data_IF_986501834974
#
_entry.id   IF_986501834974
#
_cell.length_a   1.000
_cell.length_b   1.000
_cell.length_c   1.000
_cell.angle_alpha   90.00
_cell.angle_beta   90.00
_cell.angle_gamma   90.00
#
_symmetry.space_group_name_H-M   'P 1'
#
loop_
_entity.id
_entity.type
_entity.pdbx_description
1 polymer ?
#
# COMPACT_ATOMS: atom_id res chain seq x y z
N UNK A 1 21.35 -7.48 66.87
CA UNK A 1 21.23 -8.57 67.11
C UNK A 1 19.73 -8.76 66.32
N UNK A 2 19.85 -9.40 64.93
CA UNK A 2 19.89 -10.89 64.53
C UNK A 2 19.70 -10.04 62.84
N UNK A 3 20.50 -10.50 62.09
CA UNK A 3 20.34 -9.93 60.56
C UNK A 3 19.93 -11.22 59.92
N UNK A 4 17.94 -10.62 58.83
CA UNK A 4 17.63 -11.55 58.19
C UNK A 4 18.53 -11.10 56.25
N UNK A 5 18.74 -12.08 56.09
CA UNK A 5 18.75 -11.69 54.68
C UNK A 5 17.91 -12.35 53.57
N UNK A 6 17.67 -11.37 53.11
CA UNK A 6 15.97 -12.13 52.05
C UNK A 6 16.86 -12.16 51.14
N UNK A 7 17.00 -13.66 50.47
CA UNK A 7 17.29 -13.86 49.31
C UNK A 7 16.20 -13.76 48.37
N UNK A 8 16.85 -12.86 47.13
CA UNK A 8 15.98 -12.96 45.89
C UNK A 8 16.01 -14.35 45.28
N UNK A 9 15.07 -15.14 45.05
CA UNK A 9 15.10 -15.65 44.08
C UNK A 9 14.10 -15.02 41.90
N UNK A 10 15.81 -15.01 41.43
CA UNK A 10 14.87 -14.85 40.27
C UNK A 10 14.40 -16.02 39.61
N UNK A 11 13.18 -15.90 38.76
CA UNK A 11 12.53 -16.80 38.28
C UNK A 11 12.49 -16.31 36.77
N UNK A 12 13.66 -16.65 36.10
CA UNK A 12 13.98 -16.83 34.81
C UNK A 12 12.44 -17.58 33.87
N UNK A 13 11.41 -16.90 33.62
CA UNK A 13 10.38 -17.55 32.91
C UNK A 13 11.03 -18.58 31.73
N UNK A 14 10.76 -19.79 31.36
CA UNK A 14 11.18 -20.32 30.55
C UNK A 14 9.62 -20.37 29.24
N UNK A 15 10.36 -20.12 27.83
CA UNK A 15 9.57 -20.01 26.79
C UNK A 15 8.69 -21.26 26.66
N UNK A 16 7.60 -21.46 26.12
CA UNK A 16 6.83 -22.62 25.70
C UNK A 16 7.01 -23.56 25.34
N UNK A 17 8.27 -22.84 24.11
CA UNK A 17 8.98 -23.87 23.55
C UNK A 17 10.02 -25.09 24.28
N UNK A 18 10.36 -24.46 25.48
CA UNK A 18 11.09 -25.46 25.81
C UNK A 18 10.78 -26.83 27.43
N UNK A 19 8.97 -26.01 27.53
CA UNK A 19 8.53 -27.25 28.13
C UNK A 19 8.08 -28.32 27.28
N UNK A 20 7.96 -28.75 25.90
CA UNK A 20 7.93 -29.81 25.23
C UNK A 20 9.11 -30.94 25.20
N UNK A 21 10.26 -30.37 25.40
CA UNK A 21 11.52 -31.60 25.51
C UNK A 21 11.72 -32.18 26.27
N UNK A 22 11.02 -32.00 27.98
CA UNK A 22 11.71 -32.72 29.00
C UNK A 22 10.75 -33.68 29.40
N UNK A 23 9.90 -34.65 28.36
CA UNK A 23 9.54 -36.01 28.94
C UNK A 23 9.35 -37.20 28.00
N UNK A 24 10.37 -37.85 28.59
CA UNK A 24 10.30 -39.29 27.93
C UNK A 24 11.98 -39.86 27.06
N UNK A 25 12.33 -40.31 28.68
CA UNK A 25 13.84 -41.26 28.70
C UNK A 25 13.19 -42.59 29.77
N UNK A 26 12.92 -43.03 28.87
CA UNK A 26 13.59 -44.88 28.93
C UNK A 26 12.92 -45.69 27.87
N UNK A 27 14.18 -46.97 27.87
CA UNK A 27 13.76 -48.43 26.86
C UNK A 27 12.92 -48.21 25.68
N UNK A 28 14.24 -48.82 24.75
CA UNK A 28 14.57 -50.11 23.93
C UNK A 28 15.63 -49.87 23.15
N UNK A 29 16.58 -50.81 23.31
CA UNK A 29 17.56 -51.13 22.19
C UNK A 29 17.00 -51.47 20.84
N UNK A 30 17.74 -51.19 19.97
CA UNK A 30 17.95 -52.13 18.85
C UNK A 30 16.92 -51.49 17.40
N UNK A 31 17.18 -51.25 16.71
CA UNK A 31 17.65 -50.92 15.16
C UNK A 31 17.83 -49.85 14.51
N UNK A 32 18.84 -49.58 13.84
CA UNK A 32 19.96 -48.40 13.02
C UNK A 32 18.59 -48.58 11.92
N UNK A 33 17.83 -47.32 11.90
CA UNK A 33 17.34 -46.78 11.03
C UNK A 33 16.94 -45.70 10.58
N UNK A 34 17.83 -44.86 9.47
CA UNK A 34 17.53 -43.83 9.42
C UNK A 34 16.11 -43.34 9.50
N UNK A 35 15.45 -42.21 10.21
CA UNK A 35 14.54 -41.55 10.48
C UNK A 35 14.56 -40.18 10.67
N UNK A 36 15.44 -39.75 9.78
CA UNK A 36 15.73 -38.06 10.03
C UNK A 36 14.67 -37.54 9.41
N UNK A 37 13.33 -37.74 10.31
CA UNK A 37 12.85 -36.79 9.87
C UNK A 37 12.72 -35.66 9.89
N UNK A 38 12.79 -35.03 8.94
CA UNK A 38 12.92 -33.47 8.87
C UNK A 38 11.53 -33.24 9.33
N UNK A 39 11.36 -32.54 10.48
CA UNK A 39 9.91 -31.80 10.34
C UNK A 39 9.75 -31.39 9.25
N UNK A 40 8.50 -31.25 8.20
CA UNK A 40 8.38 -30.71 7.46
C UNK A 40 8.47 -29.06 7.35
N UNK A 41 9.36 -28.27 7.45
CA UNK A 41 9.04 -26.72 7.75
C UNK A 41 8.10 -26.52 6.78
N UNK A 42 6.98 -25.34 7.37
CA UNK A 42 6.31 -25.12 6.68
C UNK A 42 6.87 -24.00 5.30
N UNK A 43 6.33 -23.74 4.27
CA UNK A 43 6.71 -22.88 3.73
C UNK A 43 6.87 -21.25 4.19
N UNK A 44 7.74 -20.31 3.90
CA UNK A 44 7.59 -19.31 4.88
C UNK A 44 6.37 -18.10 4.32
N UNK A 45 5.92 -17.64 4.88
CA UNK A 45 4.78 -16.46 5.00
C UNK A 45 5.47 -15.03 5.44
N UNK A 46 5.26 -14.19 3.97
CA UNK A 46 5.32 -12.52 4.76
C UNK A 46 3.70 -12.06 4.40
N UNK A 47 2.95 -11.60 5.04
CA UNK A 47 2.26 -10.31 5.31
C UNK A 47 2.21 -9.21 4.80
N UNK A 48 1.09 -8.51 4.28
CA UNK A 48 1.52 -7.04 3.96
C UNK A 48 0.45 -6.30 4.41
N UNK A 49 0.66 -5.34 4.88
CA UNK A 49 -0.76 -4.36 5.85
C UNK A 49 -1.39 -3.33 4.38
N UNK A 50 -1.17 -3.49 2.77
CA UNK A 50 -1.09 -2.28 2.20
C UNK A 50 -1.24 -3.13 0.93
N UNK A 51 -1.77 -2.81 -0.14
CA UNK A 51 -1.87 -4.18 -1.34
C UNK A 51 -0.94 -3.08 -1.96
N UNK A 52 0.10 -2.21 -2.16
CA UNK A 52 0.87 -2.32 -3.20
C UNK A 52 1.94 -2.24 -3.18
N UNK A 53 2.67 -2.74 -1.67
CA UNK A 53 3.61 -3.64 -0.60
C UNK A 53 3.31 -5.01 -0.90
N UNK A 54 1.89 -5.76 -0.64
CA UNK A 54 1.54 -7.03 -1.42
C UNK A 54 2.44 -7.28 -2.86
N UNK A 55 1.76 -6.39 -3.88
CA UNK A 55 2.24 -6.86 -5.02
C UNK A 55 3.43 -6.72 -5.39
N UNK A 56 4.26 -5.70 -4.52
CA UNK A 56 5.78 -5.52 -4.98
C UNK A 56 6.66 -6.91 -4.60
N UNK A 57 5.57 -6.94 -3.17
CA UNK A 57 6.65 -8.03 -2.61
C UNK A 57 5.92 -9.90 -3.29
N UNK A 58 5.12 -9.46 -4.02
CA UNK A 58 4.47 -11.35 -4.54
C UNK A 58 5.08 -11.16 -5.52
N UNK A 59 6.00 -9.92 -6.37
CA UNK A 59 6.58 -9.83 -7.65
C UNK A 59 8.08 -10.63 -7.19
N UNK A 60 8.77 -9.88 -6.27
CA UNK A 60 9.92 -10.10 -5.98
C UNK A 60 9.89 -11.58 -5.29
N UNK A 61 9.44 -12.03 -4.29
CA UNK A 61 8.94 -13.19 -4.06
C UNK A 61 9.37 -14.32 -5.40
N UNK A 62 8.77 -14.16 -6.86
CA UNK A 62 8.74 -15.29 -7.59
C UNK A 62 9.38 -16.29 -7.84
N UNK A 63 9.24 -17.48 -7.68
CA UNK A 63 10.23 -18.62 -8.07
C UNK A 63 11.24 -18.70 -6.35
N UNK A 64 10.27 -18.66 -5.50
CA UNK A 64 11.15 -18.71 -4.13
C UNK A 64 10.04 -19.28 -3.24
N UNK A 65 10.60 -20.04 -2.42
CA UNK A 65 9.46 -21.00 -1.31
C UNK A 65 8.66 -19.81 -0.49
N UNK A 66 8.63 -18.41 -0.57
CA UNK A 66 8.29 -17.18 0.45
C UNK A 66 6.83 -17.03 -0.29
N UNK A 67 5.29 -17.25 0.23
CA UNK A 67 4.11 -16.71 0.12
C UNK A 67 4.14 -15.34 0.73
N UNK A 68 3.93 -14.43 -0.38
CA UNK A 68 3.27 -13.63 0.54
C UNK A 68 1.96 -12.67 0.25
N UNK A 69 1.13 -12.98 1.36
CA UNK A 69 -0.35 -12.37 1.67
C UNK A 69 -0.84 -10.91 1.90
N UNK A 70 -1.98 -10.47 1.26
CA UNK A 70 -2.70 -9.47 1.54
C UNK A 70 -3.18 -9.11 2.79
N UNK A 71 -3.26 -8.80 3.64
CA UNK A 71 -3.79 -8.10 4.69
C UNK A 71 -5.35 -7.81 4.43
N UNK A 72 -5.34 -6.53 3.69
CA UNK A 72 -6.39 -5.75 3.49
C UNK A 72 -7.48 -6.44 2.13
N UNK A 73 -8.63 -6.80 2.73
CA UNK A 73 -9.66 -7.17 1.92
C UNK A 73 -10.21 -6.71 0.83
N UNK A 74 -10.49 -7.61 -0.10
CA UNK A 74 -11.00 -6.73 -1.33
C UNK A 74 -11.96 -5.91 -1.23
N UNK A 75 -11.83 -5.01 -2.14
CA UNK A 75 -12.78 -3.78 -1.85
C UNK A 75 -12.55 -3.16 -1.12
N UNK A 76 -12.21 -2.72 -0.02
CA UNK A 76 -11.68 -1.73 0.52
C UNK A 76 -10.84 -1.22 0.35
N UNK A 77 -10.69 0.18 1.25
CA UNK A 77 -9.17 1.25 0.74
C UNK A 77 -8.73 0.78 2.01
N UNK A 78 -7.11 0.51 1.94
CA UNK A 78 -6.67 -0.51 3.01
C UNK A 78 -5.91 1.06 4.23
N UNK A 79 -5.76 2.18 3.59
CA UNK A 79 -5.65 3.74 4.47
C UNK A 79 -7.44 3.69 5.27
N UNK A 80 -7.19 4.05 6.78
CA UNK A 80 -8.42 4.16 7.53
C UNK A 80 -9.18 2.88 7.78
N UNK A 81 -8.60 1.97 7.11
CA UNK A 81 -9.31 0.30 7.59
C UNK A 81 -8.95 0.15 9.25
N UNK A 82 -10.04 -0.83 9.63
CA UNK A 82 -9.79 -0.90 11.08
C UNK A 82 -9.99 -2.53 11.21
N UNK A 83 -9.23 -3.52 10.93
CA UNK A 83 -8.81 -4.84 10.96
C UNK A 83 -9.67 -5.48 12.59
N UNK A 84 -10.10 -6.78 12.05
CA UNK A 84 -10.11 -7.52 13.72
C UNK A 84 -9.12 -8.60 14.30
N UNK A 85 -9.45 -8.78 14.98
CA UNK A 85 -8.50 -9.79 15.97
C UNK A 85 -7.61 -10.54 15.00
N UNK A 86 -8.61 -11.11 14.31
CA UNK A 86 -8.06 -12.05 13.44
C UNK A 86 -6.70 -11.90 12.64
N UNK A 87 -6.69 -10.91 11.98
CA UNK A 87 -5.80 -10.08 11.29
C UNK A 87 -4.49 -9.75 12.39
N UNK A 88 -4.38 -9.38 13.30
CA UNK A 88 -3.51 -9.62 14.64
C UNK A 88 -2.76 -10.88 14.70
N UNK A 89 -3.55 -11.34 14.47
CA UNK A 89 -3.00 -13.04 14.59
C UNK A 89 -2.56 -13.30 13.35
N UNK A 90 -2.62 -12.93 12.41
CA UNK A 90 -2.42 -13.53 11.39
C UNK A 90 -0.48 -12.73 10.99
N UNK A 91 -0.70 -11.49 11.63
CA UNK A 91 0.62 -10.94 11.97
C UNK A 91 1.69 -11.53 12.90
N UNK A 92 1.24 -12.33 13.73
CA UNK A 92 1.86 -12.92 14.67
C UNK A 92 2.23 -14.32 13.98
N UNK A 93 1.13 -14.86 13.70
CA UNK A 93 1.65 -15.86 12.60
C UNK A 93 2.37 -16.55 11.53
N UNK A 94 2.68 -15.17 10.99
CA UNK A 94 3.80 -14.82 9.91
C UNK A 94 5.13 -14.94 10.04
N UNK A 95 6.33 -15.40 8.86
CA UNK A 95 7.15 -14.87 9.38
C UNK A 95 7.84 -13.65 9.29
N UNK A 96 7.18 -12.82 8.29
CA UNK A 96 7.34 -11.30 8.34
C UNK A 96 6.34 -10.48 7.73
N UNK A 97 6.36 -9.00 8.63
CA UNK A 97 5.15 -8.25 8.21
C UNK A 97 5.76 -7.11 7.69
N UNK A 98 5.35 -6.55 6.84
CA UNK A 98 5.91 -5.77 5.41
C UNK A 98 4.59 -4.65 5.69
N UNK A 99 5.07 -3.26 6.38
CA UNK A 99 4.34 -2.55 6.67
C UNK A 99 4.52 -1.48 6.38
N UNK A 100 3.53 0.08 6.31
CA UNK A 100 4.08 1.80 5.40
C UNK A 100 4.84 2.04 6.20
N UNK A 101 5.23 1.73 7.30
CA UNK A 101 5.75 2.74 8.08
C UNK A 101 4.81 3.43 9.65
N UNK A 102 5.47 3.44 10.21
CA UNK A 102 5.20 4.30 11.51
C UNK A 102 4.35 5.53 11.47
N UNK A 103 2.67 5.11 12.15
CA UNK A 103 1.79 6.17 12.17
C UNK A 103 0.79 6.48 10.86
N UNK A 104 1.30 5.69 9.85
CA UNK A 104 0.24 5.53 8.70
C UNK A 104 -1.31 4.66 8.69
N UNK A 105 -0.98 3.50 9.30
CA UNK A 105 -1.91 2.79 9.86
C UNK A 105 -1.93 2.42 11.39
N UNK A 106 -2.57 2.72 12.20
CA UNK A 106 -2.40 2.85 13.92
C UNK A 106 -2.61 1.15 14.08
N UNK A 107 -3.59 0.38 13.39
CA UNK A 107 -3.83 -0.59 13.89
C UNK A 107 -2.31 -1.55 13.38
N UNK A 108 -1.44 -1.33 12.23
CA UNK A 108 -0.41 -2.07 12.17
C UNK A 108 0.86 -1.88 13.19
N UNK A 109 0.72 -0.49 13.83
CA UNK A 109 1.54 0.22 14.92
C UNK A 109 1.18 -0.53 16.67
N UNK A 110 -0.27 -0.82 16.40
CA UNK A 110 -0.41 -1.93 17.88
C UNK A 110 0.03 -3.03 17.58
N UNK A 111 -0.53 -3.64 16.73
CA UNK A 111 0.55 -4.91 15.79
C UNK A 111 2.26 -5.14 15.99
N UNK A 112 2.28 -4.20 15.74
CA UNK A 112 3.95 -4.32 15.96
C UNK A 112 4.20 -3.93 17.14
N UNK A 113 3.82 -3.41 17.98
CA UNK A 113 3.72 -3.16 19.73
C UNK A 113 3.64 -4.63 20.30
N UNK A 114 2.42 -5.07 19.87
CA UNK A 114 2.18 -6.50 20.18
C UNK A 114 3.21 -7.57 20.32
N UNK A 115 4.23 -7.52 18.42
CA UNK A 115 4.92 -8.60 18.66
C UNK A 115 5.93 -8.35 19.63
N UNK A 116 6.51 -6.79 19.76
CA UNK A 116 7.38 -6.55 20.27
C UNK A 116 7.21 -6.68 21.97
N UNK A 117 6.45 -6.66 22.65
CA UNK A 117 5.95 -6.75 23.68
C UNK A 117 5.86 -8.35 24.80
N UNK A 118 5.40 -9.23 23.33
CA UNK A 118 5.11 -10.42 23.53
C UNK A 118 6.33 -11.67 22.84
N UNK A 119 7.73 -10.20 22.58
CA UNK A 119 8.86 -10.92 21.71
C UNK A 119 8.79 -12.02 20.55
N UNK A 120 7.62 -11.89 20.08
CA UNK A 120 7.77 -12.65 18.92
C UNK A 120 8.70 -12.38 17.92
N UNK A 121 9.07 -13.54 17.49
CA UNK A 121 10.09 -13.46 15.98
C UNK A 121 9.93 -13.28 14.58
N UNK A 122 8.97 -12.61 14.02
CA UNK A 122 8.31 -11.91 13.28
C UNK A 122 9.15 -10.46 12.42
N UNK A 123 9.67 -11.20 11.26
CA UNK A 123 10.53 -9.85 11.03
C UNK A 123 9.79 -8.35 10.49
N UNK A 124 10.15 -7.62 11.29
CA UNK A 124 9.54 -6.26 10.90
C UNK A 124 10.17 -5.78 9.17
N UNK A 125 9.05 -4.79 8.17
CA UNK A 125 10.13 -4.85 6.81
C UNK A 125 9.11 -3.57 7.18
N UNK A 126 9.38 -2.46 6.72
CA UNK A 126 9.69 -0.92 6.80
C UNK A 126 9.64 -0.74 5.62
N UNK A 127 8.79 -0.47 4.80
CA UNK A 127 8.61 0.16 3.34
C UNK A 127 9.41 1.62 2.80
N UNK A 128 8.94 2.40 4.39
CA UNK A 128 9.12 3.55 3.91
C UNK A 128 10.42 3.65 4.63
N UNK A 129 11.31 3.07 4.56
CA UNK A 129 12.50 3.81 5.12
C UNK A 129 13.19 3.95 4.20
N UNK A 130 13.93 5.11 4.67
CA UNK A 130 14.73 6.09 3.66
C UNK A 130 14.34 6.91 2.60
N UNK A 131 12.99 6.71 2.75
CA UNK A 131 12.36 7.34 1.72
C UNK A 131 11.97 9.03 1.87
N UNK A 132 12.54 9.60 0.96
CA UNK A 132 12.28 10.88 0.91
C UNK A 132 10.60 11.50 0.77
N UNK A 133 9.70 11.81 2.00
CA UNK A 133 8.18 12.85 2.18
C UNK A 133 8.49 13.66 1.95
N UNK A 134 6.99 14.23 0.90
CA UNK A 134 7.21 15.65 0.52
C UNK A 134 6.57 16.39 1.83
N UNK A 135 6.45 17.43 1.81
CA UNK A 135 5.21 18.96 2.47
C UNK A 135 4.24 18.35 2.47
N UNK A 136 3.07 18.40 3.43
CA UNK A 136 1.68 18.50 2.24
C UNK A 136 1.41 19.77 2.14
N UNK A 137 0.53 19.77 1.34
CA UNK A 137 0.21 21.07 0.40
C UNK A 137 -0.34 22.13 1.70
N UNK A 138 0.40 23.20 1.40
CA UNK A 138 -0.27 24.21 2.33
C UNK A 138 -2.14 24.57 2.86
N UNK A 139 -2.97 23.90 1.69
CA UNK A 139 -4.25 23.89 2.05
C UNK A 139 -4.45 22.94 3.06
N UNK A 140 -3.88 22.02 3.57
CA UNK A 140 -4.02 20.61 4.04
C UNK A 140 -3.74 21.12 5.66
N UNK A 141 -4.85 20.69 6.66
CA UNK A 141 -4.37 20.83 8.36
C UNK A 141 -3.69 19.77 8.93
N UNK A 142 -2.56 20.22 9.29
CA UNK A 142 -1.34 18.71 9.67
C UNK A 142 -2.01 18.49 11.10
N UNK A 143 -2.85 19.22 11.59
CA UNK A 143 -3.23 18.63 13.18
C UNK A 143 -4.65 17.55 12.43
N UNK A 144 -5.07 17.13 11.74
CA UNK A 144 -6.21 16.22 11.66
C UNK A 144 -6.38 15.04 11.16
N UNK A 145 -4.59 14.90 10.95
CA UNK A 145 -4.41 12.95 10.54
C UNK A 145 -2.69 13.15 10.55
N UNK A 146 -2.20 12.95 11.80
CA UNK A 146 -1.12 12.84 12.48
C UNK A 146 -0.52 12.08 11.84
N UNK A 147 0.60 11.54 11.39
CA UNK A 147 1.48 10.40 10.58
C UNK A 147 2.63 10.57 11.21
N UNK A 148 2.43 9.98 12.33
CA UNK A 148 3.34 9.80 13.83
C UNK A 148 4.25 10.98 13.87
N UNK A 149 5.73 10.98 13.69
CA UNK A 149 6.73 11.66 14.46
C UNK A 149 7.05 12.49 12.87
N UNK A 150 6.04 12.40 11.60
CA UNK A 150 6.48 12.76 10.02
C UNK A 150 5.30 13.76 9.99
N UNK A 151 4.05 14.06 11.01
CA UNK A 151 3.40 15.18 10.76
C UNK A 151 3.85 16.11 9.91
N UNK A 152 2.90 16.56 9.35
CA UNK A 152 2.71 17.37 8.13
C UNK A 152 3.47 16.86 6.67
N UNK A 153 3.72 15.86 6.80
CA UNK A 153 3.93 15.55 5.67
C UNK A 153 2.65 13.87 4.97
N UNK A 154 2.95 14.05 3.40
CA UNK A 154 2.03 13.32 2.47
C UNK A 154 2.45 12.08 2.39
N UNK A 155 1.87 10.77 2.95
CA UNK A 155 2.34 9.46 3.08
C UNK A 155 2.15 8.59 1.81
N UNK A 156 1.56 9.12 0.55
CA UNK A 156 1.21 8.43 -0.53
C UNK A 156 2.26 8.49 -1.50
N UNK A 157 3.81 8.01 -0.66
CA UNK A 157 4.85 7.90 -1.71
C UNK A 157 4.88 7.44 -2.98
N UNK A 158 4.21 5.90 -2.22
CA UNK A 158 4.50 5.07 -4.03
C UNK A 158 3.60 5.17 -5.10
N UNK A 159 2.95 6.53 -5.28
CA UNK A 159 2.49 7.28 -6.30
C UNK A 159 3.33 7.35 -7.58
N UNK A 160 4.72 8.32 -6.96
CA UNK A 160 5.61 8.28 -7.45
C UNK A 160 6.76 6.90 -7.76
N UNK A 161 6.79 6.25 -8.69
CA UNK A 161 7.61 5.22 -9.84
C UNK A 161 8.70 5.24 -8.97
N UNK A 162 9.93 6.31 -9.10
CA UNK A 162 11.05 6.47 -8.19
C UNK A 162 11.10 5.87 -6.77
N UNK A 163 9.96 6.49 -6.19
CA UNK A 163 10.28 6.25 -4.66
C UNK A 163 9.25 4.61 -4.29
N UNK A 164 8.77 4.52 -4.93
CA UNK A 164 8.19 3.04 -5.05
C UNK A 164 9.26 2.01 -5.40
N UNK A 165 10.51 2.22 -6.11
CA UNK A 165 11.48 1.58 -6.21
C UNK A 165 12.27 1.61 -5.03
N UNK A 166 12.10 2.28 -4.12
CA UNK A 166 12.94 2.19 -2.92
C UNK A 166 12.46 1.37 -1.78
N UNK A 167 10.91 0.91 -1.86
CA UNK A 167 10.15 -0.10 -0.85
C UNK A 167 10.43 -1.49 -1.96
N UNK A 168 10.54 -1.27 -3.02
CA UNK A 168 10.95 -2.55 -3.90
C UNK A 168 12.37 -2.99 -3.10
N UNK A 169 13.23 -2.28 -2.86
CA UNK A 169 14.65 -2.28 -2.46
C UNK A 169 14.91 -2.69 -0.84
N UNK A 170 13.31 -2.44 -0.21
CA UNK A 170 13.27 -2.35 0.96
C UNK A 170 12.44 -3.62 1.66
N UNK A 171 11.95 -3.66 1.18
CA UNK A 171 11.23 -5.57 0.54
C UNK A 171 12.31 -6.58 0.15
N UNK A 172 13.06 -6.29 -0.29
CA UNK A 172 14.42 -7.06 -1.03
C UNK A 172 14.66 -7.44 0.08
N UNK A 173 15.79 -6.20 1.07
CA UNK A 173 16.67 -6.41 1.92
C UNK A 173 15.98 -7.54 2.89
N UNK A 174 14.70 -6.95 3.53
CA UNK A 174 14.01 -8.28 4.50
C UNK A 174 13.85 -9.17 4.15
N UNK A 175 13.12 -9.65 2.58
CA UNK A 175 13.40 -11.12 1.87
C UNK A 175 14.63 -12.08 2.05
N UNK A 176 15.66 -10.87 1.71
CA UNK A 176 16.76 -11.72 1.97
C UNK A 176 17.59 -12.13 3.42
N UNK A 177 17.00 -11.12 4.19
CA UNK A 177 17.75 -11.77 5.39
C UNK A 177 16.48 -12.75 6.16
N UNK A 178 15.26 -12.86 5.46
CA UNK A 178 14.65 -13.81 5.86
C UNK A 178 15.02 -15.18 5.27
N UNK A 179 15.40 -15.20 4.11
CA UNK A 179 15.73 -16.23 3.32
C UNK A 179 17.04 -16.31 2.85
N UNK A 180 18.06 -16.31 3.21
CA UNK A 180 19.43 -15.71 2.52
C UNK A 180 19.69 -16.70 1.58
N UNK A 181 19.09 -17.84 1.36
CA UNK A 181 19.62 -18.97 0.59
C UNK A 181 18.40 -18.62 -0.81
N UNK A 182 18.22 -17.25 -1.05
CA UNK A 182 17.24 -17.26 -1.91
C UNK A 182 17.69 -15.76 -2.39
N UNK A 183 18.66 -15.32 -2.14
CA UNK A 183 19.23 -14.15 -2.09
C UNK A 183 18.97 -13.41 -3.58
N UNK A 184 19.72 -14.12 -4.57
CA UNK A 184 20.31 -13.55 -5.96
C UNK A 184 18.68 -13.93 -6.63
N UNK A 185 18.02 -14.87 -6.42
CA UNK A 185 16.46 -14.98 -6.61
C UNK A 185 15.45 -13.61 -6.28
N UNK A 186 15.59 -12.87 -5.28
CA UNK A 186 15.18 -11.43 -4.84
C UNK A 186 15.65 -10.70 -5.85
N UNK A 187 16.77 -10.23 -5.54
CA UNK A 187 17.24 -9.39 -6.24
C UNK A 187 17.48 -9.53 -8.05
N UNK A 188 17.34 -10.44 -7.98
CA UNK A 188 17.15 -10.49 -9.95
C UNK A 188 15.84 -9.60 -10.19
N UNK A 189 14.76 -10.30 -9.61
CA UNK A 189 13.61 -10.24 -9.45
C UNK A 189 12.66 -9.06 -9.13
N UNK A 190 13.52 -8.28 -8.12
CA UNK A 190 13.02 -6.83 -7.48
C UNK A 190 13.96 -6.23 -8.61
N UNK A 191 15.43 -6.15 -9.02
CA UNK A 191 15.92 -4.80 -10.51
C UNK A 191 15.19 -5.56 -11.51
N UNK A 192 14.28 -6.58 -11.69
CA UNK A 192 13.50 -6.53 -13.23
C UNK A 192 12.55 -5.86 -13.17
N UNK A 193 11.80 -5.89 -12.18
CA UNK A 193 10.35 -5.04 -11.37
C UNK A 193 10.59 -3.81 -11.46
N UNK A 194 11.89 -2.80 -10.96
CA UNK A 194 12.91 -2.02 -11.24
C UNK A 194 12.33 -1.42 -12.55
N UNK A 195 13.52 -1.78 -13.45
CA UNK A 195 13.62 -1.76 -14.29
C UNK A 195 12.71 -1.90 -15.29
N UNK A 196 11.69 -3.07 -15.59
CA UNK A 196 10.88 -3.39 -16.47
C UNK A 196 9.16 -2.81 -16.46
N UNK A 197 9.19 -2.64 -15.07
CA UNK A 197 7.88 -2.10 -14.41
C UNK A 197 7.85 -0.52 -13.75
N UNK A 198 8.25 -0.64 -13.35
CA UNK A 198 8.25 0.74 -12.37
C UNK A 198 9.61 2.35 -13.31
N UNK A 199 10.23 1.65 -14.00
CA UNK A 199 10.96 2.59 -15.13
C UNK A 199 10.13 3.31 -15.86
N UNK A 200 9.39 2.20 -16.76
CA UNK A 200 8.53 2.31 -17.83
C UNK A 200 7.22 3.44 -16.94
N UNK A 201 6.52 2.58 -16.45
CA UNK A 201 5.47 3.47 -15.58
C UNK A 201 6.01 5.27 -15.96
N UNK A 202 7.38 5.27 -15.02
CA UNK A 202 7.65 6.77 -14.88
C UNK A 202 7.67 7.50 -16.06
N UNK A 203 8.50 6.64 -17.13
CA UNK A 203 8.08 7.35 -18.53
C UNK A 203 6.99 7.25 -19.25
N UNK A 204 5.82 6.83 -18.52
CA UNK A 204 4.91 6.55 -19.53
C UNK A 204 4.08 8.12 -18.90
N UNK A 205 4.67 8.23 -17.61
CA UNK A 205 3.67 9.37 -16.54
C UNK A 205 4.56 10.12 -17.41
N UNK A 206 5.76 10.63 -17.54
CA UNK A 206 6.48 11.46 -18.01
C UNK A 206 5.94 11.95 -19.65
N UNK A 207 5.50 10.97 -20.13
CA UNK A 207 5.06 11.21 -21.28
C UNK A 207 3.48 11.87 -21.97
N UNK A 208 2.69 11.24 -20.64
CA UNK A 208 1.29 11.50 -20.70
C UNK A 208 1.60 13.37 -19.88
N UNK A 209 2.09 13.23 -19.09
CA UNK A 209 1.98 14.47 -18.27
C UNK A 209 2.87 15.74 -19.14
N UNK A 210 3.99 15.28 -20.09
CA UNK A 210 4.58 16.07 -20.77
C UNK A 210 3.86 16.57 -22.09
N UNK A 211 2.78 15.63 -22.46
CA UNK A 211 1.99 16.22 -23.59
C UNK A 211 0.97 16.98 -23.08
N UNK A 212 0.43 17.19 -21.50
CA UNK A 212 -0.45 17.52 -20.96
C UNK A 212 -1.24 19.38 -21.64
N UNK A 213 -2.63 18.99 -22.31
CA UNK A 213 -3.26 20.71 -22.60
C UNK A 213 -3.38 21.31 -21.32
N UNK A 214 -3.37 20.94 -20.27
CA UNK A 214 -3.73 21.20 -18.96
C UNK A 214 -2.59 20.65 -17.93
N UNK A 215 -2.49 21.92 -17.21
CA UNK A 215 -1.41 22.04 -15.83
C UNK A 215 -1.68 21.40 -14.71
N UNK A 216 -3.61 21.32 -14.78
CA UNK A 216 -4.82 20.80 -13.28
C UNK A 216 -5.42 19.61 -13.43
N UNK A 217 -5.45 18.83 -12.65
CA UNK A 217 -6.50 17.89 -12.46
C UNK A 217 -7.44 18.09 -11.16
N UNK A 218 -8.62 18.39 -11.60
CA UNK A 218 -9.81 17.97 -11.05
C UNK A 218 -9.72 16.74 -10.06
N UNK A 219 -9.65 16.51 -9.02
CA UNK A 219 -9.95 15.38 -8.43
C UNK A 219 -11.56 15.12 -7.40
N UNK A 220 -12.50 14.48 -7.82
CA UNK A 220 -13.42 14.44 -6.71
C UNK A 220 -12.90 13.01 -5.82
N UNK A 221 -12.34 13.46 -5.28
CA UNK A 221 -11.18 12.30 -4.40
C UNK A 221 -10.75 13.03 -3.17
N UNK A 222 -10.29 12.30 -2.18
CA UNK A 222 -9.52 13.16 -1.37
C UNK A 222 -7.67 13.08 -1.54
N UNK A 223 -7.19 13.78 -0.83
CA UNK A 223 -6.01 14.19 -1.30
C UNK A 223 -4.87 12.84 -1.15
N UNK A 224 -4.69 12.14 -2.26
CA UNK A 224 -3.52 11.16 -2.16
C UNK A 224 -2.75 11.55 -3.24
N UNK A 225 -2.79 12.24 -4.44
CA UNK A 225 -2.07 12.17 -5.82
C UNK A 225 -1.16 13.65 -5.65
N UNK A 226 -0.77 13.64 -4.51
CA UNK A 226 0.65 14.84 -4.15
C UNK A 226 2.00 14.67 -5.19
N UNK A 227 1.83 13.26 -4.64
CA UNK A 227 3.21 12.88 -5.51
C UNK A 227 3.18 12.85 -7.02
N UNK A 228 2.21 12.49 -7.75
CA UNK A 228 2.14 12.57 -9.45
C UNK A 228 2.14 13.81 -9.17
N UNK A 229 1.99 14.48 -8.87
CA UNK A 229 1.58 16.43 -8.90
C UNK A 229 3.64 16.76 -9.08
N UNK A 230 3.90 16.60 -7.77
CA UNK A 230 5.51 17.06 -7.63
C UNK A 230 5.87 16.79 -8.58
N UNK A 231 6.21 15.06 -8.69
CA UNK A 231 6.93 14.09 -9.91
C UNK A 231 6.62 14.49 -11.19
N UNK A 232 5.52 14.76 -11.56
CA UNK A 232 5.48 15.25 -13.34
C UNK A 232 4.99 17.36 -13.77
N UNK A 233 4.54 17.57 -12.68
CA UNK A 233 4.84 18.88 -12.76
C UNK A 233 3.23 19.76 -12.96
N UNK A 234 2.14 19.17 -12.63
CA UNK A 234 0.64 19.31 -12.54
C UNK A 234 0.35 19.22 -11.45
N UNK A 235 -0.65 20.39 -11.27
CA UNK A 235 -1.72 20.63 -10.06
C UNK A 235 -2.72 20.00 -9.70
N UNK A 236 -2.53 18.08 -8.72
CA UNK A 236 -3.39 18.02 -8.32
C UNK A 236 -4.38 18.24 -7.15
N UNK A 237 -5.35 18.54 -7.95
CA UNK A 237 -6.79 19.36 -7.23
C UNK A 237 -7.73 18.84 -6.43
N UNK A 238 -7.51 17.79 -5.23
CA UNK A 238 -8.99 17.44 -4.63
C UNK A 238 -9.99 17.79 -4.53
N UNK A 239 -10.57 17.60 -4.20
CA UNK A 239 -12.17 18.21 -3.43
C UNK A 239 -11.83 17.95 -2.05
N UNK A 240 -11.69 17.54 -1.25
CA UNK A 240 -11.67 17.02 0.10
C UNK A 240 -10.04 17.14 0.19
N UNK A 241 -9.84 17.95 1.15
CA UNK A 241 -8.24 18.52 1.52
C UNK A 241 -7.72 17.66 2.09
N UNK A 242 -8.14 16.65 2.97
CA UNK A 242 -7.66 15.57 3.89
C UNK A 242 -7.05 14.15 3.19
N UNK A 243 -6.64 13.78 4.22
CA UNK A 243 -5.72 12.38 3.42
C UNK A 243 -6.57 11.37 3.74
N UNK A 244 -7.59 11.14 4.40
CA UNK A 244 -8.25 10.12 4.55
C UNK A 244 -9.68 10.04 3.56
N UNK A 245 -9.87 8.92 2.95
CA UNK A 245 -10.87 8.94 1.99
C UNK A 245 -12.51 8.84 2.85
N UNK A 246 -12.45 8.69 4.03
CA UNK A 246 -13.90 8.64 4.93
C UNK A 246 -14.53 9.98 5.13
N UNK A 247 -13.84 11.53 5.12
CA UNK A 247 -14.78 12.69 5.43
C UNK A 247 -15.43 13.64 3.91
N UNK A 248 -16.55 13.45 4.81
CA UNK A 248 -17.65 14.22 3.93
C UNK A 248 -17.30 15.16 3.43
N UNK A 249 -17.74 15.33 1.98
CA UNK A 249 -17.36 16.85 0.99
C UNK A 249 -18.38 18.00 2.08
N UNK A 250 -17.99 18.97 2.01
CA UNK A 250 -18.65 20.14 2.01
C UNK A 250 -19.39 20.69 1.53
N UNK A 251 -20.65 21.42 1.85
CA UNK A 251 -21.07 22.77 1.06
C UNK A 251 -20.22 23.84 0.49
N UNK A 252 -19.28 24.12 1.08
CA UNK A 252 -18.07 24.88 1.04
C UNK A 252 -17.05 24.45 -0.67
N UNK A 253 -16.51 23.13 -0.09
CA UNK A 253 -15.63 22.46 -1.02
C UNK A 253 -16.52 22.18 -2.52
N UNK A 254 -17.62 21.78 -2.31
CA UNK A 254 -18.16 22.07 -3.79
C UNK A 254 -18.58 23.24 -4.58
N UNK A 255 -18.51 24.64 -4.04
CA UNK A 255 -18.66 25.56 -4.30
C UNK A 255 -17.39 26.11 -5.11
N UNK A 256 -16.13 25.77 -3.97
CA UNK A 256 -14.81 26.01 -4.64
C UNK A 256 -14.87 25.10 -5.66
N UNK A 257 -14.39 23.75 -6.08
CA UNK A 257 -14.38 22.80 -6.66
C UNK A 257 -15.20 23.30 -8.12
N UNK A 258 -16.83 24.05 -7.87
CA UNK A 258 -17.37 24.33 -8.95
C UNK A 258 -17.13 25.72 -9.30
N UNK A 259 -16.80 26.56 -8.80
CA UNK A 259 -15.38 27.57 -9.03
C UNK A 259 -14.04 27.39 -10.13
N UNK A 260 -13.84 26.66 -9.32
CA UNK A 260 -12.23 26.39 -10.46
C UNK A 260 -12.52 25.31 -11.76
N UNK A 261 -13.37 24.69 -11.68
CA UNK A 261 -13.81 23.69 -12.68
C UNK A 261 -14.44 24.87 -14.01
N UNK A 262 -15.18 26.04 -13.63
CA UNK A 262 -15.22 26.95 -14.38
C UNK A 262 -14.08 27.98 -14.73
N UNK A 263 -13.07 27.88 -13.80
CA UNK A 263 -12.19 29.09 -14.01
C UNK A 263 -11.46 28.46 -15.11
N UNK A 264 -10.98 27.03 -14.90
CA UNK A 264 -9.88 25.83 -15.65
C UNK A 264 -10.77 25.61 -17.19
N UNK A 265 -11.85 25.60 -17.27
CA UNK A 265 -12.83 24.77 -17.99
C UNK A 265 -12.65 23.73 -18.52
N UNK A 266 -12.64 22.49 -17.43
CA UNK A 266 -12.33 21.72 -17.12
C UNK A 266 -13.78 20.80 -17.72
N UNK A 267 -13.23 20.01 -18.53
CA UNK A 267 -14.30 19.04 -19.01
C UNK A 267 -14.87 17.28 -18.19
N UNK A 268 -13.22 17.19 -17.92
CA UNK A 268 -13.48 15.90 -17.58
C UNK A 268 -12.63 15.81 -15.95
N UNK A 269 -13.35 15.04 -15.18
CA UNK A 269 -12.75 14.83 -14.11
C UNK A 269 -12.44 12.97 -13.39
N UNK A 270 -11.55 13.27 -12.40
CA UNK A 270 -11.14 12.12 -11.84
C UNK A 270 -11.76 11.82 -10.59
N UNK A 271 -12.06 10.13 -10.16
CA UNK A 271 -13.01 10.05 -8.84
C UNK A 271 -12.22 9.07 -8.45
N UNK A 272 -12.24 8.86 -7.35
CA UNK A 272 -11.46 7.70 -6.66
C UNK A 272 -12.26 6.31 -6.64
N UNK A 273 -11.60 5.00 -7.24
CA UNK A 273 -12.26 3.90 -7.23
C UNK A 273 -13.20 3.75 -5.84
N UNK A 274 -12.18 3.44 -4.79
CA UNK A 274 -13.25 3.15 -3.82
C UNK A 274 -13.98 4.61 -2.86
N UNK A 275 -14.02 5.40 -3.57
CA UNK A 275 -14.45 6.67 -2.80
C UNK A 275 -16.31 6.79 -3.38
N UNK A 276 -16.77 7.80 -2.76
CA UNK A 276 -18.33 8.25 -2.89
C UNK A 276 -18.21 9.20 -4.53
N UNK A 277 -18.95 8.28 -5.11
CA UNK A 277 -19.52 9.05 -6.68
C UNK A 277 -20.19 10.29 -6.76
N UNK A 278 -20.57 10.49 -5.04
CA UNK A 278 -21.71 11.48 -5.18
C UNK A 278 -21.05 12.88 -5.43
N UNK A 279 -20.23 13.66 -4.90
CA UNK A 279 -19.31 14.83 -5.26
C UNK A 279 -19.40 14.71 -6.67
N UNK A 280 -18.66 13.41 -7.49
CA UNK A 280 -18.45 13.53 -9.16
C UNK A 280 -19.85 13.60 -10.17
N UNK A 281 -20.93 13.16 -9.47
CA UNK A 281 -22.19 13.12 -10.20
C UNK A 281 -22.59 14.57 -9.77
N UNK A 282 -22.78 15.35 -8.85
CA UNK A 282 -22.90 16.57 -8.45
C UNK A 282 -22.27 17.73 -9.22
N UNK A 283 -21.16 17.55 -9.42
CA UNK A 283 -20.27 18.71 -10.08
C UNK A 283 -20.58 18.13 -11.84
N UNK A 284 -20.98 16.68 -12.01
CA UNK A 284 -21.86 16.32 -13.18
C UNK A 284 -22.66 17.13 -13.43
N UNK A 285 -23.51 17.15 -12.95
CA UNK A 285 -24.98 18.03 -13.02
C UNK A 285 -25.22 19.48 -12.91
N UNK A 286 -23.84 19.97 -12.30
CA UNK A 286 -24.03 21.55 -12.05
C UNK A 286 -23.25 22.23 -12.49
N UNK A 287 -22.10 21.33 -13.35
CA UNK A 287 -21.02 22.10 -13.97
C UNK A 287 -21.04 22.29 -15.52
N UNK A 288 -19.62 22.37 -15.97
CA UNK A 288 -19.68 21.86 -17.81
C UNK A 288 -18.79 20.24 -18.06
N UNK A 289 -18.82 19.64 -16.84
CA UNK A 289 -18.05 18.42 -16.86
C UNK A 289 -18.71 17.57 -17.35
N UNK A 290 -18.23 16.66 -18.33
CA UNK A 290 -18.73 15.71 -19.52
C UNK A 290 -19.23 14.24 -18.81
N UNK A 291 -17.85 14.10 -17.86
CA UNK A 291 -17.60 12.56 -17.22
C UNK A 291 -16.56 12.70 -15.99
N UNK A 292 -16.81 11.85 -15.51
CA UNK A 292 -15.56 11.25 -14.18
C UNK A 292 -14.96 9.92 -14.68
N UNK A 293 -13.73 9.62 -14.28
CA UNK A 293 -13.15 8.28 -14.95
C UNK A 293 -12.56 8.11 -13.70
N UNK A 294 -12.21 6.79 -13.43
CA UNK A 294 -11.87 6.10 -12.24
C UNK A 294 -9.93 6.54 -12.30
N UNK A 295 -9.82 6.99 -10.67
CA UNK A 295 -8.24 6.74 -10.50
C UNK A 295 -7.72 6.30 -9.22
N UNK A 296 -7.11 5.47 -8.59
CA UNK A 296 -6.98 4.35 -7.66
C UNK A 296 -5.36 5.20 -7.42
N UNK A 297 -5.45 5.13 -5.52
CA UNK A 297 -3.62 5.46 -4.88
C UNK A 297 -3.47 3.91 -4.31
N UNK A 298 -3.74 3.01 -5.61
CA UNK A 298 -3.32 1.47 -5.26
C UNK A 298 -3.21 0.83 -3.52
N UNK A 299 -4.37 1.62 -2.87
CA UNK A 299 -4.52 1.32 -1.45
C UNK A 299 -5.46 -0.06 -1.40
N UNK A 300 -5.77 -0.58 -1.95
CA UNK A 300 -6.97 -1.90 -2.27
C UNK A 300 -7.06 -2.06 -3.88
N UNK A 301 -7.75 -3.72 -3.62
CA UNK A 301 -7.93 -4.00 -4.96
C UNK A 301 -9.42 -4.29 -5.09
N UNK A 302 -10.29 -4.68 -6.50
CA UNK A 302 -11.62 -4.86 -6.60
C UNK A 302 -11.42 -6.22 -6.98
N UNK A 303 -12.55 -6.97 -6.31
CA UNK A 303 -12.97 -8.29 -6.61
C UNK A 303 -12.68 -8.62 -8.28
N UNK A 304 -12.92 -8.03 -9.28
CA UNK A 304 -13.24 -8.38 -10.57
C UNK A 304 -11.27 -8.05 -11.15
N UNK A 305 -10.40 -7.08 -10.81
CA UNK A 305 -9.69 -7.04 -10.65
C UNK A 305 -8.35 -8.20 -10.18
N UNK A 306 -8.74 -9.05 -8.92
CA UNK A 306 -8.08 -10.13 -8.24
C UNK A 306 -8.64 -11.23 -9.06
N UNK A 307 -9.23 -11.47 -9.99
CA UNK A 307 -9.94 -12.29 -10.69
C UNK A 307 -9.19 -12.42 -12.19
N UNK A 308 -9.07 -10.66 -12.24
CA UNK A 308 -7.46 -10.60 -13.76
C UNK A 308 -6.21 -10.91 -13.42
N UNK A 309 -5.68 -11.44 -12.00
CA UNK A 309 -4.44 -10.91 -11.46
C UNK A 309 -3.58 -10.13 -11.39
N UNK A 310 -5.01 -8.87 -11.41
CA UNK A 310 -4.21 -7.49 -11.63
C UNK A 310 -3.27 -6.59 -10.00
N UNK A 311 -2.25 -6.51 -10.82
CA UNK A 311 -1.30 -5.59 -9.99
C UNK A 311 -0.82 -4.16 -9.96
N UNK A 312 0.07 -3.77 -9.54
CA UNK A 312 0.35 -2.20 -9.57
C UNK A 312 0.31 -2.14 -11.00
N UNK A 313 0.52 -2.96 -12.40
CA UNK A 313 1.26 -2.08 -13.22
C UNK A 313 -0.21 -2.26 -14.20
N UNK A 314 -0.57 -3.20 -14.22
CA UNK A 314 -2.30 -2.96 -14.75
C UNK A 314 -3.01 -2.26 -14.44
N UNK A 315 -3.10 -2.00 -12.90
CA UNK A 315 -4.03 -0.88 -12.49
C UNK A 315 -3.05 0.44 -13.06
N UNK A 316 -2.07 0.44 -13.10
CA UNK A 316 -1.57 2.05 -13.66
C UNK A 316 -2.08 2.01 -15.55
N UNK A 317 -1.84 1.02 -16.11
CA UNK A 317 -2.03 0.89 -17.53
C UNK A 317 -3.52 0.75 -17.77
N UNK A 318 -4.05 0.06 -16.64
CA UNK A 318 -5.84 0.55 -17.07
C UNK A 318 -6.97 1.48 -16.68
N UNK A 319 -6.15 1.37 -15.39
CA UNK A 319 -7.22 2.83 -14.76
C UNK A 319 -6.53 4.28 -14.59
N UNK A 320 -5.09 4.68 -14.29
CA UNK A 320 -4.44 5.44 -14.15
C UNK A 320 -4.54 6.48 -15.28
N UNK A 321 -3.40 5.98 -15.48
CA UNK A 321 -2.64 6.32 -17.45
C UNK A 321 -3.61 6.98 -18.22
N UNK A 322 -4.91 5.97 -18.58
CA UNK A 322 -6.20 6.19 -19.42
C UNK A 322 -7.01 7.56 -18.72
N UNK A 323 -7.11 7.95 -17.92
CA UNK A 323 -7.74 8.61 -16.95
C UNK A 323 -7.10 10.09 -17.04
N UNK A 324 -5.42 10.06 -16.70
CA UNK A 324 -4.52 10.86 -16.89
C UNK A 324 -5.22 11.54 -18.28
N UNK A 325 -4.58 10.72 -19.32
CA UNK A 325 -4.76 11.22 -20.58
C UNK A 325 -5.85 12.07 -21.18
N UNK A 326 -7.22 11.50 -20.45
CA UNK A 326 -8.33 12.38 -20.72
C UNK A 326 -8.93 13.50 -20.15
N UNK A 327 -8.24 13.42 -18.63
CA UNK A 327 -8.09 14.41 -18.13
C UNK A 327 -7.31 15.67 -18.14
N UNK A 328 -6.64 15.55 -18.63
CA UNK A 328 -5.31 16.79 -19.05
C UNK A 328 -5.88 17.28 -20.68
N UNK A 329 -6.32 16.20 -21.51
CA UNK A 329 -7.16 16.28 -22.78
C UNK A 329 -5.80 16.67 -23.68
N UNK A 330 -5.39 15.07 -23.45
CA UNK A 330 -4.28 14.74 -24.61
C UNK A 330 -5.27 13.90 -25.51
N UNK A 331 -5.76 13.35 -24.83
CA UNK A 331 -6.79 11.90 -25.69
C UNK A 331 -8.17 12.21 -25.32
N UNK A 332 -9.16 12.22 -26.31
CA UNK A 332 -10.58 11.96 -26.06
C UNK A 332 -11.50 10.89 -25.30
N UNK A 333 -12.20 10.97 -24.91
CA UNK A 333 -12.49 9.64 -23.66
C UNK A 333 -12.06 8.33 -24.53
N UNK A 334 -12.92 8.36 -26.08
CA UNK A 334 -13.09 7.78 -27.07
C UNK A 334 -11.52 6.24 -27.42
N UNK A 335 -10.18 7.58 -27.61
CA UNK A 335 -9.31 7.08 -27.72
C UNK A 335 -8.05 6.72 -26.81
N UNK A 336 -9.42 6.97 -25.65
CA UNK A 336 -8.19 6.39 -24.03
C UNK A 336 -8.16 4.88 -23.74
N UNK A 337 -7.03 4.46 -23.37
CA UNK A 337 -6.96 2.56 -22.71
C UNK A 337 -7.54 1.93 -23.95
N UNK A 338 -7.30 1.07 -23.24
CA UNK A 338 -7.46 -0.49 -24.44
C UNK A 338 -9.18 -0.02 -24.81
N UNK A 339 -9.46 -1.16 -25.94
CA UNK A 339 -10.50 -0.91 -26.13
C UNK A 339 -11.92 -1.23 -25.55
N UNK A 340 -13.02 -0.09 -25.87
CA UNK A 340 -14.21 -0.07 -25.05
C UNK A 340 -13.93 0.74 -22.94
N UNK A 341 -12.80 1.06 -23.22
CA UNK A 341 -12.38 1.60 -21.89
C UNK A 341 -13.45 2.73 -21.56
N UNK A 342 -13.63 3.78 -22.28
CA UNK A 342 -14.73 4.63 -21.99
C UNK A 342 -15.96 3.80 -21.81
N UNK A 343 -16.80 3.24 -22.35
CA UNK A 343 -17.93 2.45 -22.55
C UNK A 343 -17.84 2.04 -20.63
N UNK A 344 -16.60 1.70 -20.46
CA UNK A 344 -16.82 0.59 -19.37
C UNK A 344 -16.52 1.25 -17.90
N UNK A 345 -15.81 2.18 -18.00
CA UNK A 345 -15.34 3.33 -16.92
C UNK A 345 -15.70 5.15 -16.80
N UNK A 346 -16.71 5.66 -18.02
CA UNK A 346 -17.47 6.83 -17.81
C UNK A 346 -18.03 6.58 -17.21
N UNK A 347 -18.18 7.37 -15.94
CA UNK A 347 -19.18 7.40 -14.97
C UNK A 347 -19.25 6.23 -14.29
N UNK A 348 -18.39 5.74 -14.12
CA UNK A 348 -18.59 4.36 -13.79
C UNK A 348 -19.40 4.14 -12.03
N UNK A 349 -19.67 3.07 -11.92
CA UNK A 349 -20.39 2.79 -10.63
C UNK A 349 -19.59 2.26 -9.23
#
# INVERSE_FOLDING_TARGET
MTNETRQTTDRRGRSRRQVLAAGGGLLATGLAGCLGGSAASRDPVAVASFFSFYDFGREIARETPLTVENLVPTGLHGHGWEPNASVTRDVIEADAFVHVGPGFQPWADRAIQTLQDDDVDTALINVREGVELVDLAASLDPDEEGVGEEQGKDPHFWLDPQRAAQSVDNITEGFVDLLPDHEDTFRENAETYKSDVLARIDDDYRAIFDAAERDVVQLAAHNAFQYIGVAYGVEMRPIVTNLAASDDVTPADMRDAQAFIRENDIRYIANGVFESRRPARQLLSETRVEAYFPVTPYAGVREDWVAKEWGYEEIADTINMPTFEVVLGNTAPEDAGPDGWAEEWRNFE
#
